data_IF_452553004668
#
_entry.id   IF_452553004668
#
_cell.length_a   1.000
_cell.length_b   1.000
_cell.length_c   1.000
_cell.angle_alpha   90.00
_cell.angle_beta   90.00
_cell.angle_gamma   90.00
#
_symmetry.space_group_name_H-M   'P 1'
#
loop_
_entity.id
_entity.type
_entity.pdbx_description
1 polymer ?
#
# COMPACT_ATOMS: atom_id res chain seq x y z
N UNK A 1 -44.07 3.15 12.69
CA UNK A 1 -43.06 2.13 12.40
C UNK A 1 -41.89 2.39 13.37
N UNK A 2 -41.47 1.90 14.39
CA UNK A 2 -40.40 1.86 15.04
C UNK A 2 -39.76 0.82 14.62
N UNK A 3 -38.37 1.33 14.51
CA UNK A 3 -37.34 0.40 14.39
C UNK A 3 -36.77 -0.54 15.93
N UNK A 4 -36.96 -1.35 16.02
CA UNK A 4 -36.55 -2.32 17.21
C UNK A 4 -35.03 -1.70 17.76
N UNK A 5 -34.71 -1.44 19.20
CA UNK A 5 -33.65 -1.42 19.25
C UNK A 5 -32.70 -2.42 18.95
N UNK A 6 -33.15 -3.71 18.82
CA UNK A 6 -32.00 -4.80 18.63
C UNK A 6 -31.81 -4.54 17.16
N UNK A 7 -32.54 -4.64 16.48
CA UNK A 7 -32.15 -4.10 14.98
C UNK A 7 -31.14 -2.85 14.77
N UNK A 8 -31.02 -2.08 15.64
CA UNK A 8 -30.00 -1.10 15.37
C UNK A 8 -28.23 -1.83 16.16
N UNK A 9 -28.72 -2.42 17.06
CA UNK A 9 -27.62 -2.64 17.79
C UNK A 9 -27.12 -4.16 16.99
N UNK A 10 -27.35 -5.13 16.10
CA UNK A 10 -27.34 -5.93 15.41
C UNK A 10 -26.58 -5.13 13.91
N UNK A 11 -27.22 -4.61 13.32
CA UNK A 11 -26.61 -3.75 12.35
C UNK A 11 -25.53 -2.84 12.51
N UNK A 12 -25.20 -2.13 13.77
CA UNK A 12 -23.43 -1.54 13.98
C UNK A 12 -22.79 -2.93 14.25
N UNK A 13 -22.98 -3.89 14.62
CA UNK A 13 -22.09 -5.21 15.11
C UNK A 13 -21.47 -6.11 13.73
N UNK A 14 -22.71 -5.59 12.56
CA UNK A 14 -22.23 -6.42 11.21
C UNK A 14 -21.52 -5.02 10.53
N UNK A 15 -21.76 -4.00 10.45
CA UNK A 15 -21.20 -2.88 9.90
C UNK A 15 -19.81 -2.70 10.87
N UNK A 16 -19.20 -2.86 12.08
CA UNK A 16 -18.30 -2.79 12.49
C UNK A 16 -17.32 -3.98 12.47
N UNK A 17 -17.64 -5.18 12.33
CA UNK A 17 -17.03 -6.42 12.10
C UNK A 17 -16.89 -6.43 10.69
N UNK A 18 -17.53 -6.01 9.72
CA UNK A 18 -17.32 -5.58 7.90
C UNK A 18 -15.55 -4.89 8.35
N UNK A 19 -15.72 -4.34 8.47
CA UNK A 19 -14.88 -2.89 8.53
C UNK A 19 -13.52 -3.87 9.20
N UNK A 20 -13.50 -4.46 10.07
CA UNK A 20 -12.20 -5.49 10.08
C UNK A 20 -11.48 -6.29 9.24
N UNK A 21 -12.01 -6.27 8.35
CA UNK A 21 -11.84 -7.07 7.08
C UNK A 21 -11.14 -6.33 6.31
N UNK A 22 -10.68 -4.86 6.07
CA UNK A 22 -10.32 -4.32 5.28
C UNK A 22 -8.55 -3.91 5.27
N UNK A 23 -8.42 -5.45 5.14
CA UNK A 23 -6.99 -4.95 5.30
C UNK A 23 -6.38 -3.58 4.21
N UNK A 24 -5.29 -2.59 4.63
CA UNK A 24 -4.53 -1.75 3.51
C UNK A 24 -4.05 -2.45 2.83
N UNK A 25 -4.81 -2.31 1.21
CA UNK A 25 -4.34 -2.77 0.04
C UNK A 25 -3.58 -1.47 -0.13
N UNK A 26 -2.07 -1.31 0.18
CA UNK A 26 -1.58 -0.56 -0.77
C UNK A 26 -0.96 -0.16 -2.08
N UNK A 27 -1.93 1.05 -2.60
CA UNK A 27 -1.26 0.96 -4.24
C UNK A 27 0.24 0.45 -4.22
N UNK A 28 0.18 -0.49 -5.79
CA UNK A 28 1.70 -1.21 -5.64
C UNK A 28 1.17 -1.13 -7.43
N UNK A 29 0.98 -0.20 -7.91
CA UNK A 29 0.80 -0.11 -9.20
C UNK A 29 2.55 0.50 -9.42
N UNK A 30 2.94 0.45 -11.04
CA UNK A 30 4.13 1.11 -11.83
C UNK A 30 4.41 2.69 -11.25
N UNK A 31 3.48 2.74 -11.89
CA UNK A 31 2.42 4.13 -11.39
C UNK A 31 2.90 5.02 -10.20
N UNK A 32 2.41 4.16 -8.96
CA UNK A 32 2.25 4.90 -7.80
C UNK A 32 3.79 5.28 -7.31
N UNK A 33 4.95 4.61 -7.41
CA UNK A 33 6.04 4.87 -7.45
C UNK A 33 6.83 6.06 -8.83
N UNK A 34 6.40 5.85 -9.98
CA UNK A 34 6.98 6.47 -11.03
C UNK A 34 6.27 8.19 -11.04
N UNK A 35 5.30 8.32 -10.97
CA UNK A 35 4.20 9.69 -11.03
C UNK A 35 5.42 10.73 -9.76
N UNK A 36 5.06 10.35 -8.14
CA UNK A 36 5.73 11.34 -7.52
C UNK A 36 7.30 11.24 -7.84
N UNK A 37 7.84 10.33 -8.05
CA UNK A 37 9.53 10.68 -7.92
C UNK A 37 9.85 11.42 -9.10
N UNK A 38 8.96 11.59 -10.45
CA UNK A 38 9.43 12.02 -11.22
C UNK A 38 8.81 13.50 -11.70
N UNK A 39 7.87 13.73 -10.64
CA UNK A 39 7.58 15.03 -10.33
C UNK A 39 8.59 15.89 -9.41
N UNK A 40 8.83 15.20 -8.39
CA UNK A 40 9.90 15.49 -7.65
C UNK A 40 11.53 15.94 -7.74
N UNK A 41 11.71 15.41 -8.93
CA UNK A 41 12.75 15.36 -9.96
C UNK A 41 13.12 16.36 -10.98
N UNK A 42 11.77 16.67 -11.45
CA UNK A 42 10.97 17.76 -12.39
C UNK A 42 11.38 19.11 -11.72
N UNK A 43 11.21 19.25 -10.34
CA UNK A 43 11.04 20.34 -10.06
C UNK A 43 13.04 21.16 -9.32
N UNK A 44 13.50 20.42 -9.36
CA UNK A 44 14.94 20.29 -9.33
C UNK A 44 16.06 20.07 -10.71
N UNK A 45 15.03 19.75 -11.96
CA UNK A 45 15.88 19.83 -13.06
C UNK A 45 16.54 18.71 -13.72
N UNK A 46 15.94 17.65 -13.00
CA UNK A 46 16.60 16.25 -13.28
C UNK A 46 15.70 15.41 -14.09
N UNK A 47 16.52 14.97 -14.85
CA UNK A 47 15.86 13.70 -15.89
C UNK A 47 14.95 12.99 -15.51
N UNK A 48 13.63 12.51 -15.73
CA UNK A 48 12.85 11.44 -15.18
C UNK A 48 13.46 9.93 -15.09
N UNK A 49 12.79 8.99 -14.19
CA UNK A 49 13.23 7.36 -14.55
C UNK A 49 11.68 7.16 -15.15
N UNK A 50 12.20 5.98 -15.45
CA UNK A 50 11.31 4.54 -16.38
C UNK A 50 11.44 3.39 -15.25
N UNK A 51 9.92 2.61 -15.76
CA UNK A 51 9.98 1.55 -14.50
C UNK A 51 11.34 -0.02 -14.90
N UNK A 52 11.66 -0.44 -14.65
CA UNK A 52 12.10 -1.59 -15.01
C UNK A 52 11.50 -2.97 -14.45
N UNK A 53 11.76 -3.35 -14.89
CA UNK A 53 11.30 -5.11 -14.66
C UNK A 53 11.63 -5.65 -13.57
N UNK A 54 13.00 -5.43 -13.79
CA UNK A 54 14.51 -6.92 -13.43
C UNK A 54 14.70 -6.00 -11.74
N UNK A 55 14.20 -4.49 -11.61
CA UNK A 55 14.42 -3.38 -10.09
C UNK A 55 12.98 -4.14 -9.71
N UNK A 56 11.88 -4.21 -10.01
CA UNK A 56 11.01 -4.57 -9.70
C UNK A 56 10.59 -5.55 -8.89
N UNK A 57 11.36 -6.80 -9.47
CA UNK A 57 11.48 -8.12 -8.85
C UNK A 57 11.96 -8.17 -7.99
N UNK A 58 13.52 -7.29 -8.25
CA UNK A 58 14.42 -7.68 -6.96
C UNK A 58 13.76 -7.01 -5.94
N UNK A 59 13.60 -5.92 -5.96
CA UNK A 59 12.71 -4.79 -4.65
C UNK A 59 11.07 -5.81 -3.83
N UNK A 60 10.27 -6.61 -5.12
CA UNK A 60 9.65 -7.32 -4.44
C UNK A 60 9.90 -8.79 -3.55
N UNK A 61 11.28 -9.15 -3.99
CA UNK A 61 11.80 -10.14 -3.74
C UNK A 61 12.36 -9.81 -1.85
N UNK A 62 12.97 -8.68 -1.89
CA UNK A 62 13.52 -8.03 -0.87
C UNK A 62 12.54 -7.66 0.08
N UNK A 63 11.13 -6.99 -0.49
CA UNK A 63 10.30 -6.71 -0.01
C UNK A 63 9.60 -7.75 1.40
N UNK A 64 9.11 -9.07 0.12
CA UNK A 64 8.96 -10.56 1.03
C UNK A 64 10.16 -11.33 1.88
N UNK A 65 11.16 -10.73 2.15
CA UNK A 65 12.12 -10.90 3.43
C UNK A 65 11.73 -10.85 4.26
N UNK A 66 11.17 -9.07 4.09
CA UNK A 66 11.24 -8.36 5.58
C UNK A 66 9.46 -8.15 6.12
N UNK A 67 8.97 -8.66 5.24
CA UNK A 67 7.25 -8.60 5.42
C UNK A 67 6.95 -9.28 6.93
N UNK A 68 8.11 -10.95 7.42
CA UNK A 68 7.96 -11.34 8.50
C UNK A 68 8.18 -10.79 9.60
N UNK A 69 9.55 -9.78 9.30
CA UNK A 69 9.81 -9.21 10.38
C UNK A 69 9.93 -7.18 10.68
N UNK A 70 9.50 -7.07 9.61
CA UNK A 70 9.00 -5.26 9.01
C UNK A 70 9.54 -4.69 10.20
N UNK A 71 11.30 -5.39 10.06
CA UNK A 71 12.70 -3.64 9.93
C UNK A 71 13.03 -3.30 8.95
N UNK A 72 13.68 -1.83 9.53
CA UNK A 72 13.46 -1.20 8.61
C UNK A 72 14.82 -1.26 8.18
N UNK A 73 15.14 -2.54 7.29
CA UNK A 73 17.14 -2.43 7.23
C UNK A 73 17.15 -2.78 5.22
N UNK A 74 18.51 -2.09 5.12
CA UNK A 74 18.67 -1.61 3.78
C UNK A 74 18.83 -3.20 3.31
N UNK A 75 18.47 -3.21 1.83
CA UNK A 75 19.00 -4.42 1.19
C UNK A 75 20.55 -4.23 0.32
N UNK A 76 21.40 -3.08 0.38
CA UNK A 76 22.54 -2.07 -0.69
C UNK A 76 22.40 -2.24 -1.74
N UNK A 77 21.22 -2.56 -2.05
CA UNK A 77 21.07 -2.28 -3.65
C UNK A 77 21.41 -3.44 -4.48
N UNK A 78 22.07 -3.58 -5.70
CA UNK A 78 22.12 -4.21 -6.93
C UNK A 78 23.22 -3.63 -7.55
#
# INVERSE_FOLDING_TARGET
>A
MERSPGALVWGCLLLGLGMLIHGTHAQNSPQDFLIPHNAARAEVGVDPISWDDAVAAYTQGYANQRVGDCNLEHSGGR
#
